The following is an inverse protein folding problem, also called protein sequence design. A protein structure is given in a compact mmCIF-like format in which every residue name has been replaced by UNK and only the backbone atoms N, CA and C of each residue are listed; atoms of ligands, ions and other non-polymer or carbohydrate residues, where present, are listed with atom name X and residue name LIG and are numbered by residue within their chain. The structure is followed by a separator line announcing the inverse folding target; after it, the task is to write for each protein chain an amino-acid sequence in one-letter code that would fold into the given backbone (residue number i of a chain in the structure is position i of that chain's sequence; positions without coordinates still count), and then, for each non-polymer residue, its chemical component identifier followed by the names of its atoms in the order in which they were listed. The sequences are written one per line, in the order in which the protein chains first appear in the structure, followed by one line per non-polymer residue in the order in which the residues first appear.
data_IF_114921252973
#
_entry.id   IF_114921252973
#
_cell.length_a   1.000
_cell.length_b   1.000
_cell.length_c   1.000
_cell.angle_alpha   90.00
_cell.angle_beta   90.00
_cell.angle_gamma   90.00
#
_symmetry.space_group_name_H-M   'P 1'
#
loop_
_entity.id
_entity.type
_entity.pdbx_description
1 polymer ?
#
# COMPACT_ATOMS: atom_id res chain seq x y z
N UNK A 1 -12.67 -7.27 27.58
CA UNK A 1 -12.02 -5.51 27.04
C UNK A 1 -11.71 -5.46 25.70
N UNK A 2 -12.04 -4.79 24.74
CA UNK A 2 -10.70 -4.40 23.82
C UNK A 2 -9.66 -3.69 23.67
N UNK A 3 -9.09 -4.22 22.98
CA UNK A 3 -7.83 -2.99 23.40
C UNK A 3 -7.95 -1.94 22.54
N UNK A 4 -7.31 -0.13 23.10
CA UNK A 4 -7.90 0.68 22.20
C UNK A 4 -7.29 0.94 20.71
N UNK A 5 -6.37 0.00 20.57
CA UNK A 5 -5.94 -0.28 18.58
C UNK A 5 -7.48 -0.83 17.96
N UNK A 6 -7.49 -2.17 18.92
CA UNK A 6 -8.73 -2.84 18.06
C UNK A 6 -10.10 -1.49 18.19
N UNK A 7 -10.33 -1.18 18.98
CA UNK A 7 -11.93 -0.35 18.82
C UNK A 7 -11.15 0.79 17.31
N UNK A 8 -10.29 1.23 17.97
CA UNK A 8 -9.85 2.21 16.87
C UNK A 8 -9.69 2.24 15.19
N UNK A 9 -9.53 0.59 15.03
CA UNK A 9 -9.39 -0.14 13.76
C UNK A 9 -10.66 -0.67 13.60
N UNK A 10 -11.64 -1.09 14.18
CA UNK A 10 -13.20 -1.28 13.95
C UNK A 10 -13.88 0.65 13.26
N UNK A 11 -13.66 1.66 13.79
CA UNK A 11 -14.09 2.65 13.70
C UNK A 11 -13.66 2.79 12.40
N UNK A 12 -12.18 2.95 12.29
CA UNK A 12 -12.07 3.15 10.59
C UNK A 12 -12.50 2.70 9.69
N UNK A 13 -12.36 1.06 10.10
CA UNK A 13 -12.97 0.46 8.86
C UNK A 13 -14.88 1.25 8.74
N UNK A 14 -15.29 1.16 9.73
CA UNK A 14 -16.51 1.18 9.51
C UNK A 14 -17.15 2.80 8.58
N UNK A 15 -15.52 3.59 8.43
CA UNK A 15 -15.50 4.95 8.37
C UNK A 15 -15.04 5.12 6.65
N UNK A 16 -14.48 3.75 6.20
CA UNK A 16 -13.95 3.76 5.08
C UNK A 16 -13.92 4.53 3.94
N UNK A 17 -15.71 5.22 3.50
CA UNK A 17 -15.36 5.95 2.86
C UNK A 17 -15.17 7.55 3.13
N UNK A 18 -14.62 7.49 4.41
CA UNK A 18 -14.58 9.16 4.42
C UNK A 18 -13.13 9.21 5.42
N UNK A 19 -12.40 8.82 4.77
CA UNK A 19 -10.90 8.70 5.38
C UNK A 19 -9.95 9.65 4.87
N UNK A 20 -10.57 10.53 3.46
CA UNK A 20 -9.74 11.47 2.83
C UNK A 20 -8.70 12.62 3.86
N UNK A 21 -7.79 12.50 3.81
CA UNK A 21 -7.18 13.43 4.22
C UNK A 21 -6.32 13.37 5.86
N UNK A 22 -7.53 12.58 6.24
CA UNK A 22 -7.48 11.58 7.80
C UNK A 22 -5.50 11.19 8.11
N UNK A 23 -5.41 11.45 9.28
CA UNK A 23 -4.33 11.06 10.51
C UNK A 23 -4.32 9.64 10.53
N UNK A 24 -3.70 9.07 9.73
CA UNK A 24 -3.74 7.44 10.35
C UNK A 24 -2.39 7.36 10.54
N UNK A 25 -1.63 8.16 10.93
CA UNK A 25 -0.06 7.62 11.29
C UNK A 25 0.33 6.64 12.25
N UNK A 26 1.31 5.91 11.82
CA UNK A 26 1.70 4.67 12.98
C UNK A 26 -0.18 4.15 13.64
N UNK A 27 -0.97 4.28 12.92
CA UNK A 27 -2.11 3.39 13.13
C UNK A 27 -1.66 1.53 12.28
N UNK A 28 -2.07 0.86 14.14
CA UNK A 28 -2.43 -0.23 14.05
C UNK A 28 -3.64 -1.18 13.16
N UNK A 29 -3.27 -1.04 12.14
CA UNK A 29 -4.13 -1.56 10.99
C UNK A 29 -4.48 -3.13 10.51
N UNK A 30 -3.35 -3.86 11.09
CA UNK A 30 -3.22 -5.10 10.84
C UNK A 30 -4.73 -5.94 10.15
N UNK A 31 -4.61 -6.57 9.19
CA UNK A 31 -5.43 -7.61 8.58
C UNK A 31 -6.93 -6.18 8.66
N UNK A 32 -6.67 -4.95 8.63
CA UNK A 32 -7.99 -4.23 8.02
C UNK A 32 -8.40 -4.50 7.19
N UNK A 33 -10.15 -4.09 7.21
CA UNK A 33 -10.50 -4.45 5.87
C UNK A 33 -10.97 -2.82 5.24
N UNK A 34 -10.30 -2.36 4.21
CA UNK A 34 -10.15 -0.92 3.85
C UNK A 34 -10.72 -1.48 2.11
N UNK A 35 -11.05 -2.41 1.88
CA UNK A 35 -11.72 -2.75 0.53
C UNK A 35 -12.26 -1.12 0.10
N UNK A 36 -11.96 -0.47 -1.13
CA UNK A 36 -12.63 0.52 -1.70
C UNK A 36 -12.38 1.50 -0.59
N UNK A 37 -11.42 1.98 0.10
CA UNK A 37 -11.73 3.02 0.99
C UNK A 37 -11.31 4.07 0.37
N UNK A 38 -11.14 5.37 0.26
CA UNK A 38 -10.66 6.47 -0.12
C UNK A 38 -9.85 7.07 1.38
N UNK A 39 -8.82 6.85 0.51
CA UNK A 39 -7.53 7.08 1.71
C UNK A 39 -6.91 8.35 0.80
N UNK A 40 -7.17 9.14 -0.15
CA UNK A 40 -6.82 10.09 -0.72
C UNK A 40 -6.31 10.93 -0.14
N UNK A 41 -4.81 11.61 -0.12
CA UNK A 41 -4.39 12.65 0.78
C UNK A 41 -4.22 11.89 2.06
N UNK A 42 -4.60 10.84 2.85
CA UNK A 42 -4.61 10.46 3.95
C UNK A 42 -2.80 10.23 4.48
N UNK A 43 -2.80 10.44 5.74
CA UNK A 43 -1.17 10.15 6.19
C UNK A 43 -1.16 8.57 6.74
N UNK A 44 -0.40 7.92 6.51
CA UNK A 44 -0.45 6.81 6.43
C UNK A 44 1.52 6.41 6.90
N UNK A 45 2.12 7.19 7.20
CA UNK A 45 3.42 7.30 7.82
C UNK A 45 3.29 6.16 8.77
N UNK A 46 4.41 5.53 8.53
CA UNK A 46 4.74 4.15 9.56
C UNK A 46 3.38 3.56 9.71
N UNK A 47 2.29 2.88 9.16
CA UNK A 47 1.20 2.63 9.72
C UNK A 47 1.82 1.22 9.26
N UNK A 48 0.43 0.28 10.26
CA UNK A 48 1.08 -1.19 10.37
C UNK A 48 -0.40 -1.88 9.39
N UNK A 49 -0.03 -1.89 8.27
CA UNK A 49 -1.19 -2.50 6.94
C UNK A 49 -0.88 -4.08 6.77
N UNK A 50 -0.47 -4.83 7.73
CA UNK A 50 0.44 -6.17 7.26
C UNK A 50 -0.91 -6.99 7.08
N UNK A 51 -1.27 -7.53 5.84
CA UNK A 51 -2.51 -8.49 5.68
C UNK A 51 -3.75 -7.71 5.60
N UNK A 52 -3.87 -6.44 5.69
CA UNK A 52 -4.77 -5.14 5.26
C UNK A 52 -5.23 -5.68 3.89
N UNK A 53 -6.65 -5.83 4.03
CA UNK A 53 -7.68 -5.34 3.00
C UNK A 53 -7.64 -4.14 2.24
N UNK A 54 -6.80 -3.91 1.40
CA UNK A 54 -6.99 -2.62 0.26
C UNK A 54 -7.33 -2.36 -1.03
N UNK A 55 -8.02 -3.56 -1.04
CA UNK A 55 -8.52 -4.04 -2.84
C UNK A 55 -9.16 -2.76 -3.45
N UNK A 56 -8.95 -2.02 -4.41
CA UNK A 56 -9.48 -1.10 -4.89
C UNK A 56 -9.45 0.15 -3.79
N UNK A 57 -8.70 0.22 -3.08
CA UNK A 57 -8.61 1.46 -2.34
C UNK A 57 -7.99 2.81 -3.03
N UNK A 58 -8.90 3.82 -2.83
CA UNK A 58 -7.70 5.26 -3.29
C UNK A 58 -6.94 5.77 -2.08
N UNK A 59 -5.41 5.29 -3.05
CA UNK A 59 -4.22 5.90 -2.28
C UNK A 59 -3.36 7.39 -3.11
N UNK A 60 -4.48 8.25 -3.46
CA UNK A 60 -4.09 9.06 -4.36
C UNK A 60 -3.41 9.84 -3.31
N UNK A 61 -2.59 10.53 -3.64
CA UNK A 61 -1.82 11.31 -2.68
C UNK A 61 -1.32 11.07 -1.85
N UNK A 62 -1.45 9.58 -1.00
CA UNK A 62 -1.46 9.23 0.15
C UNK A 62 -0.11 8.85 0.77
N UNK A 63 -0.10 9.51 1.62
CA UNK A 63 1.79 9.39 2.19
C UNK A 63 1.91 8.26 3.01
N UNK A 64 2.34 6.91 2.62
CA UNK A 64 3.23 5.90 2.53
C UNK A 64 4.30 5.81 3.39
N UNK A 65 5.26 6.97 3.67
CA UNK A 65 6.28 6.08 4.16
C UNK A 65 6.15 5.77 5.19
N UNK A 66 7.26 4.83 5.06
CA UNK A 66 7.68 3.55 5.88
C UNK A 66 6.58 3.28 6.53
N UNK A 67 5.03 3.26 5.80
CA UNK A 67 3.91 2.15 6.14
C UNK A 67 4.50 0.22 5.92
N UNK A 68 4.27 -0.48 6.38
CA UNK A 68 4.31 -1.86 6.66
C UNK A 68 3.16 -2.46 6.25
N UNK A 69 3.09 -2.50 4.59
CA UNK A 69 1.96 -3.79 4.15
C UNK A 69 2.46 -4.83 3.48
N UNK A 70 3.64 -5.36 4.07
CA UNK A 70 4.03 -7.01 4.07
C UNK A 70 2.97 -7.92 3.90
N UNK A 71 2.43 -8.54 2.87
CA UNK A 71 1.35 -9.70 2.53
C UNK A 71 0.07 -8.86 2.52
N UNK A 72 -0.19 -7.64 2.28
CA UNK A 72 -1.15 -6.80 2.00
C UNK A 72 -2.52 -6.59 0.63
N UNK A 73 -3.64 -7.04 0.44
CA UNK A 73 -3.84 -6.74 -0.70
C UNK A 73 -4.06 -5.56 -1.39
N UNK A 74 -3.75 -5.26 -2.26
CA UNK A 74 -3.51 -4.09 -3.07
C UNK A 74 -3.95 -4.00 -4.35
N UNK A 75 -4.49 -5.53 -4.72
CA UNK A 75 -5.18 -5.39 -5.87
C UNK A 75 -5.87 -4.34 -6.66
N UNK A 76 -5.70 -3.82 -7.69
CA UNK A 76 -6.74 -2.85 -8.04
C UNK A 76 -6.42 -1.15 -7.50
N UNK A 77 -6.04 -1.06 -6.54
CA UNK A 77 -5.48 0.11 -6.00
C UNK A 77 -5.30 1.17 -6.74
N UNK A 78 -5.61 2.17 -6.55
CA UNK A 78 -4.73 3.39 -7.37
C UNK A 78 -3.84 4.09 -6.46
N UNK A 79 -2.84 4.18 -6.69
CA UNK A 79 -1.44 4.84 -6.27
C UNK A 79 -0.68 6.43 -6.85
N UNK A 80 -1.81 6.72 -7.86
CA UNK A 80 -1.61 8.28 -8.38
C UNK A 80 -1.19 9.03 -7.20
N UNK A 81 0.62 9.52 -7.46
CA UNK A 81 1.13 10.66 -6.53
C UNK A 81 1.22 9.82 -5.01
N UNK A 82 1.40 8.69 -4.71
CA UNK A 82 1.22 8.46 -3.41
C UNK A 82 2.80 8.16 -2.97
N UNK A 83 3.33 8.62 -1.59
CA UNK A 83 4.25 8.19 -1.47
C UNK A 83 5.15 7.00 -0.65
N UNK A 84 5.71 6.03 -1.19
CA UNK A 84 6.16 5.06 -0.91
C UNK A 84 7.53 4.46 -0.45
N UNK A 85 8.72 6.04 0.18
CA UNK A 85 9.80 6.13 0.92
C UNK A 85 9.38 4.85 1.76
N UNK A 86 10.54 4.33 1.52
CA UNK A 86 11.00 3.31 2.65
C UNK A 86 9.46 2.56 3.34
N UNK A 87 8.60 1.96 2.66
CA UNK A 87 7.79 1.33 2.79
C UNK A 87 7.94 0.03 2.52
N UNK A 88 7.26 -1.21 2.94
CA UNK A 88 7.75 -2.40 3.14
C UNK A 88 6.57 -3.29 2.28
N UNK A 89 6.66 -3.74 1.18
CA UNK A 89 5.94 -4.51 0.33
C UNK A 89 5.85 -5.80 0.39
N UNK A 90 6.85 -6.07 1.02
CA UNK A 90 7.47 -8.36 1.07
C UNK A 90 5.78 -8.65 0.69
N UNK A 91 6.09 -9.30 -0.04
CA UNK A 91 4.54 -10.35 -0.45
C UNK A 91 3.53 -9.46 -0.43
N UNK A 92 3.33 -8.09 -1.05
CA UNK A 92 2.21 -7.69 -1.35
C UNK A 92 1.46 -7.85 -2.78
N UNK A 93 0.05 -8.02 -2.74
CA UNK A 93 -0.68 -8.63 -4.03
C UNK A 93 -0.80 -6.98 -4.74
N UNK A 94 -0.15 -6.82 -5.73
CA UNK A 94 -0.47 -5.24 -6.58
C UNK A 94 -0.51 -5.73 -7.59
N UNK A 95 -1.16 -7.26 -7.99
CA UNK A 95 -2.56 -6.96 -9.30
C UNK A 95 -2.78 -5.90 -9.83
N UNK A 96 -3.26 -5.92 -11.34
CA UNK A 96 -4.07 -4.47 -11.52
C UNK A 96 -4.23 -3.30 -10.66
N UNK A 97 -3.17 -3.07 -10.04
CA UNK A 97 -2.71 -1.65 -9.40
C UNK A 97 -2.89 -0.44 -10.27
N UNK A 98 -3.42 0.27 -10.53
CA UNK A 98 -2.93 1.38 -11.55
C UNK A 98 -2.38 2.83 -10.56
N UNK A 99 -1.51 3.37 -11.84
CA UNK A 99 -1.07 4.55 -11.55
C UNK A 99 0.47 3.98 -10.75
N UNK A 100 0.93 3.12 -10.05
CA UNK A 100 2.07 2.81 -10.09
C UNK A 100 3.38 2.67 -10.57
N UNK A 101 4.71 3.21 -10.30
CA UNK A 101 5.42 3.85 -11.45
C UNK A 101 6.81 3.21 -10.75
N UNK A 102 7.56 2.84 -11.65
CA UNK A 102 8.92 2.15 -11.24
C UNK A 102 9.93 3.50 -10.36
N UNK A 103 9.67 5.03 -10.19
CA UNK A 103 9.83 5.96 -9.47
C UNK A 103 9.70 5.72 -7.80
N UNK A 104 8.54 5.39 -7.90
CA UNK A 104 7.70 4.89 -6.57
C UNK A 104 8.31 3.93 -6.14
N UNK A 105 8.44 3.14 -6.82
CA UNK A 105 9.03 1.42 -6.64
C UNK A 105 10.60 1.58 -6.17
N UNK A 106 11.10 2.34 -6.79
CA UNK A 106 12.88 2.28 -6.06
C UNK A 106 12.61 3.35 -4.83
N UNK A 107 11.97 3.75 -4.22
CA UNK A 107 11.86 4.45 -2.73
C UNK A 107 11.41 3.34 -1.74
N UNK A 108 11.04 2.20 -2.57
CA UNK A 108 9.93 1.18 -1.75
C UNK A 108 11.42 -0.16 -1.36
N UNK A 109 10.45 -0.87 -0.47
CA UNK A 109 11.34 -2.69 0.01
C UNK A 109 10.19 -3.34 -0.40
N UNK A 110 10.42 -4.64 -1.00
CA UNK A 110 9.89 -5.59 -1.87
C UNK A 110 11.35 -6.89 -2.05
N UNK A 111 10.29 -7.62 -2.09
CA UNK A 111 10.91 -9.56 -2.57
C UNK A 111 10.02 -9.64 -3.68
N UNK A 112 10.61 -10.80 -4.03
CA UNK A 112 10.34 -11.50 -4.89
C UNK A 112 8.99 -12.31 -4.84
N UNK A 113 8.14 -12.04 -3.87
CA UNK A 113 6.82 -12.46 -3.55
C UNK A 113 5.70 -11.59 -3.79
N UNK A 114 6.50 -10.58 -3.83
CA UNK A 114 5.21 -9.13 -4.55
C UNK A 114 4.96 -9.24 -5.56
N UNK A 115 3.86 -9.25 -5.79
CA UNK A 115 2.89 -9.70 -6.94
C UNK A 115 3.12 -7.77 -7.99
N UNK A 116 3.36 -7.61 -8.82
CA UNK A 116 3.92 -6.34 -9.62
C UNK A 116 2.31 -6.07 -10.91
N UNK A 117 1.41 -5.08 -11.03
CA UNK A 117 0.11 -5.17 -12.15
C UNK A 117 1.34 -5.47 -13.60
N UNK A 118 0.98 -5.89 -14.48
CA UNK A 118 1.13 -6.25 -15.63
C UNK A 118 2.34 -5.52 -16.57
N UNK A 119 1.81 -4.19 -16.17
CA UNK A 119 2.65 -3.12 -16.68
C UNK A 119 4.04 -2.43 -16.44
N UNK A 120 3.94 -3.24 -15.13
CA UNK A 120 5.34 -3.27 -14.25
C UNK A 120 6.18 -4.39 -14.52
N UNK A 121 7.51 -4.50 -14.99
CA UNK A 121 8.77 -5.74 -14.73
C UNK A 121 9.50 -5.37 -14.10
N UNK A 122 9.78 -6.45 -12.90
CA UNK A 122 10.94 -6.13 -11.95
C UNK A 122 11.34 -6.98 -12.63
N UNK A 123 13.00 -7.12 -13.03
CA UNK A 123 14.18 -7.94 -13.43
C UNK A 123 14.77 -7.73 -12.60
N UNK A 124 14.96 -9.46 -11.71
CA UNK A 124 16.06 -9.24 -10.71
C UNK A 124 17.43 -9.53 -11.11
N UNK A 125 18.51 -8.89 -11.27
CA UNK A 125 20.25 -9.72 -11.34
C UNK A 125 20.47 -10.76 -10.50
N UNK A 126 21.69 -11.13 -11.20
CA UNK A 126 22.12 -12.04 -10.31
C UNK A 126 22.90 -11.50 -8.90
N UNK A 127 22.83 -10.57 -9.32
CA UNK A 127 23.82 -9.91 -7.74
C UNK A 127 22.56 -9.63 -6.81
N UNK A 128 21.50 -9.74 -6.69
CA UNK A 128 20.18 -9.54 -6.00
C UNK A 128 19.62 -8.47 -6.16
N UNK A 129 19.99 -7.49 -7.35
CA UNK A 129 19.30 -6.11 -7.44
C UNK A 129 18.41 -6.07 -8.42
N UNK A 130 17.85 -5.23 -8.25
CA UNK A 130 16.71 -5.60 -9.59
C UNK A 130 16.38 -4.28 -10.46
N UNK A 131 15.88 -4.44 -11.52
CA UNK A 131 15.58 -2.96 -12.79
C UNK A 131 14.10 -3.11 -12.91
N UNK A 132 13.70 -1.85 -13.10
CA UNK A 132 12.53 -1.78 -13.47
C UNK A 132 12.14 -0.96 -14.50
N UNK A 133 10.98 -2.01 -15.12
CA UNK A 133 10.53 -0.78 -16.71
C UNK A 133 9.36 -0.86 -16.44
N UNK A 134 8.19 -0.40 -17.15
CA UNK A 134 7.24 0.30 -17.37
C UNK A 134 7.26 0.02 -18.59
N UNK A 135 6.08 -0.86 -19.10
CA UNK A 135 5.58 -1.37 -20.52
C UNK A 135 4.32 0.13 -20.83
N UNK A 136 4.49 0.46 -21.84
CA UNK A 136 3.35 1.46 -22.68
C UNK A 136 2.35 0.23 -22.62
N UNK A 137 1.02 0.83 -22.46
CA UNK A 137 -0.21 -0.03 -22.55
C UNK A 137 -0.77 0.43 -24.01
#
# INVERSE_FOLDING_TARGET
MLEDWILRKKEIEASKDKLKGVDLSNAKLMGAKLDEADLTEADLTAAYLIKADLRKARLVRADLTQAVLSEANLSDADFEGAELMDSFLHGANLKGAINLTCDQLELANFDKQTIFPDYINIHWTADGYWECQENET
#
